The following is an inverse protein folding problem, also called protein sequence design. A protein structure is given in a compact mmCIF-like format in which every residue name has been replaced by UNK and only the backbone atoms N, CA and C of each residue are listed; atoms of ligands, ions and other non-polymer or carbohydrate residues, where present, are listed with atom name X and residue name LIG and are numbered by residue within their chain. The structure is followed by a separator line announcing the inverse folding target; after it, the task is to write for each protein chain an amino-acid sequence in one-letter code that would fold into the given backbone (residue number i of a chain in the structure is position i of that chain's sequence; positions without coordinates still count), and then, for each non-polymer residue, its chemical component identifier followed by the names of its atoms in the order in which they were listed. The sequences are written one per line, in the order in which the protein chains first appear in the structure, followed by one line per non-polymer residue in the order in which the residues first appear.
data_IF_305814869857
#
_entry.id   IF_305814869857
#
_cell.length_a   1.000
_cell.length_b   1.000
_cell.length_c   1.000
_cell.angle_alpha   90.00
_cell.angle_beta   90.00
_cell.angle_gamma   90.00
#
_symmetry.space_group_name_H-M   'P 1'
#
loop_
_entity.id
_entity.type
_entity.pdbx_description
1 polymer ?
#
# COMPACT_ATOMS: atom_id res chain seq x y z
N UNK A 1 -25.84 3.94 -34.98
CA UNK A 1 -25.49 3.50 -33.94
C UNK A 1 -24.07 4.78 -33.08
N UNK A 2 -23.34 5.31 -34.17
CA UNK A 2 -22.98 6.06 -33.08
C UNK A 2 -23.60 7.42 -32.58
N UNK A 3 -24.76 8.13 -32.81
CA UNK A 3 -25.89 9.00 -32.51
C UNK A 3 -26.63 8.30 -31.13
N UNK A 4 -26.50 6.85 -31.06
CA UNK A 4 -27.31 6.54 -30.10
C UNK A 4 -26.19 6.50 -28.85
N UNK A 5 -24.97 5.98 -29.09
CA UNK A 5 -24.32 6.10 -27.74
C UNK A 5 -23.86 7.51 -27.19
N UNK A 6 -23.28 8.76 -28.44
CA UNK A 6 -23.15 9.88 -28.27
C UNK A 6 -24.70 10.17 -27.05
N UNK A 7 -26.06 10.01 -27.64
CA UNK A 7 -26.90 10.61 -26.69
C UNK A 7 -26.84 10.16 -25.19
N UNK A 8 -26.48 8.33 -25.48
CA UNK A 8 -26.44 7.80 -24.17
C UNK A 8 -25.25 8.26 -23.11
N UNK A 9 -24.07 8.27 -23.73
CA UNK A 9 -22.69 9.06 -22.59
C UNK A 9 -23.43 10.66 -22.25
N UNK A 10 -24.15 11.11 -23.44
CA UNK A 10 -24.40 12.71 -22.52
C UNK A 10 -25.28 12.53 -21.64
N UNK A 11 -26.39 11.34 -21.46
CA UNK A 11 -27.72 11.77 -20.63
C UNK A 11 -27.05 10.74 -18.86
N UNK A 12 -26.02 9.88 -19.23
CA UNK A 12 -24.72 9.25 -17.94
C UNK A 12 -23.81 10.53 -17.42
N UNK A 13 -23.54 11.22 -18.21
CA UNK A 13 -23.01 12.52 -17.78
C UNK A 13 -23.57 13.78 -17.38
N UNK A 14 -24.57 13.91 -17.44
CA UNK A 14 -25.88 14.90 -17.42
C UNK A 14 -26.36 14.42 -15.82
N UNK A 15 -26.58 13.25 -15.80
CA UNK A 15 -26.91 12.46 -14.47
C UNK A 15 -26.39 12.61 -13.45
N UNK A 16 -24.82 12.41 -13.59
CA UNK A 16 -23.43 12.40 -12.87
C UNK A 16 -23.70 14.00 -12.30
N UNK A 17 -23.20 15.18 -13.06
CA UNK A 17 -23.16 16.26 -12.56
C UNK A 17 -24.44 16.79 -11.96
N UNK A 18 -25.36 16.46 -12.24
CA UNK A 18 -26.71 16.91 -11.74
C UNK A 18 -27.04 16.41 -10.46
N UNK A 19 -26.35 15.15 -9.99
CA UNK A 19 -26.04 14.75 -8.90
C UNK A 19 -25.10 15.62 -8.25
N UNK A 20 -24.02 15.92 -8.35
CA UNK A 20 -23.15 17.22 -7.48
C UNK A 20 -23.51 18.04 -7.56
N UNK A 21 -24.23 19.03 -9.03
CA UNK A 21 -24.80 19.82 -8.70
C UNK A 21 -25.88 20.29 -7.25
N UNK A 22 -26.62 19.29 -7.34
CA UNK A 22 -27.77 19.52 -6.69
C UNK A 22 -27.31 19.06 -4.81
N UNK A 23 -26.20 18.43 -5.08
CA UNK A 23 -25.65 17.81 -3.37
C UNK A 23 -26.02 16.38 -3.27
N UNK A 24 -26.57 15.83 -4.40
CA UNK A 24 -27.55 14.60 -3.78
C UNK A 24 -26.06 13.35 -3.73
N UNK A 25 -26.49 12.55 -2.68
CA UNK A 25 -25.71 11.51 -2.40
C UNK A 25 -26.70 10.26 -2.75
N UNK A 26 -26.07 9.26 -3.47
CA UNK A 26 -26.64 7.94 -3.45
C UNK A 26 -26.47 7.08 -5.21
N UNK A 27 -26.55 6.42 -5.05
CA UNK A 27 -26.33 5.44 -6.54
C UNK A 27 -27.57 4.95 -7.11
N UNK A 28 -27.23 4.86 -8.39
CA UNK A 28 -28.52 5.30 -9.31
C UNK A 28 -28.01 4.45 -10.67
N UNK A 29 -28.83 3.15 -11.18
CA UNK A 29 -28.82 2.46 -12.22
C UNK A 29 -28.82 3.61 -13.67
N UNK A 30 -27.75 3.45 -14.73
CA UNK A 30 -27.67 4.37 -15.55
C UNK A 30 -28.06 3.05 -17.31
N UNK A 31 -28.66 1.99 -16.79
CA UNK A 31 -28.92 1.00 -17.85
C UNK A 31 -28.03 0.39 -18.56
N UNK A 32 -27.93 -0.44 -19.60
CA UNK A 32 -26.87 -1.63 -19.35
C UNK A 32 -25.88 -0.90 -20.97
N UNK A 33 -24.57 -1.04 -20.54
CA UNK A 33 -23.65 -1.49 -22.07
C UNK A 33 -23.03 -2.55 -21.83
N UNK A 34 -22.72 -3.43 -22.39
CA UNK A 34 -22.06 -4.51 -22.74
C UNK A 34 -22.75 -5.79 -22.20
N UNK A 35 -23.88 -5.82 -21.92
CA UNK A 35 -24.09 -6.22 -20.83
C UNK A 35 -24.12 -6.07 -19.40
N UNK A 36 -23.57 -5.20 -19.07
CA UNK A 36 -23.33 -5.05 -17.54
C UNK A 36 -24.40 -3.84 -16.84
N UNK A 37 -24.36 -3.39 -16.41
CA UNK A 37 -25.13 -2.38 -15.30
C UNK A 37 -24.27 -1.51 -15.20
N UNK A 38 -24.61 0.17 -16.16
CA UNK A 38 -23.72 0.64 -16.09
C UNK A 38 -24.20 1.71 -14.05
N UNK A 39 -23.40 2.10 -13.28
CA UNK A 39 -23.86 2.75 -11.90
C UNK A 39 -22.99 3.84 -12.02
N UNK A 40 -24.07 4.72 -11.37
CA UNK A 40 -23.56 6.53 -10.91
C UNK A 40 -23.36 6.27 -9.11
N UNK A 41 -22.67 6.31 -8.82
CA UNK A 41 -22.68 6.73 -6.90
C UNK A 41 -22.37 8.08 -7.01
N UNK A 42 -22.87 9.21 -6.26
CA UNK A 42 -23.02 10.28 -5.86
C UNK A 42 -22.21 10.32 -4.35
N UNK A 43 -21.39 10.71 -3.74
CA UNK A 43 -21.10 10.86 -1.90
C UNK A 43 -19.86 11.73 -1.58
N UNK A 44 -20.44 12.55 -0.52
CA UNK A 44 -19.72 13.84 0.54
C UNK A 44 -18.29 13.19 -0.01
N UNK A 45 -17.40 13.72 -0.17
CA UNK A 45 -16.15 14.19 -0.17
C UNK A 45 -15.74 14.93 1.38
N UNK A 46 -15.70 14.16 2.19
CA UNK A 46 -15.35 14.47 3.64
C UNK A 46 -13.94 15.13 3.37
N UNK A 47 -13.60 16.20 2.97
CA UNK A 47 -11.93 16.52 2.90
C UNK A 47 -11.66 16.81 4.47
N UNK A 48 -10.49 16.31 4.81
CA UNK A 48 -9.82 16.60 6.16
C UNK A 48 -9.13 18.19 6.30
N UNK A 49 -9.98 19.37 6.30
CA UNK A 49 -9.63 20.40 6.70
C UNK A 49 -10.70 21.36 7.27
N UNK A 50 -10.22 21.82 7.90
CA UNK A 50 -10.45 22.38 9.36
C UNK A 50 -11.28 23.78 8.65
N UNK A 51 -11.44 23.76 7.13
CA UNK A 51 -12.54 24.84 6.94
C UNK A 51 -14.16 24.51 6.84
N UNK A 52 -15.12 24.94 7.84
CA UNK A 52 -16.24 24.81 7.21
C UNK A 52 -17.00 24.90 6.12
N UNK A 53 -16.85 24.37 5.38
CA UNK A 53 -17.06 24.71 3.55
C UNK A 53 -17.93 23.32 3.88
N UNK A 54 -18.80 23.85 2.70
CA UNK A 54 -20.27 22.60 2.45
C UNK A 54 -19.28 21.26 2.18
N UNK A 55 -20.29 20.48 2.11
CA UNK A 55 -19.37 19.25 1.88
C UNK A 55 -19.43 18.88 0.39
N UNK A 56 -18.63 18.85 -0.27
CA UNK A 56 -18.33 18.38 -1.88
C UNK A 56 -18.87 17.08 -2.52
N UNK A 57 -19.77 17.04 -3.33
CA UNK A 57 -20.48 15.90 -3.59
C UNK A 57 -19.82 15.61 -5.12
N UNK A 58 -19.11 14.65 -4.99
CA UNK A 58 -18.65 14.06 -6.15
C UNK A 58 -18.92 12.71 -6.49
N UNK A 59 -19.01 12.39 -7.68
CA UNK A 59 -19.72 11.29 -8.71
C UNK A 59 -18.60 10.53 -9.24
N UNK A 60 -18.77 8.94 -9.20
CA UNK A 60 -17.91 8.06 -9.85
C UNK A 60 -18.89 7.20 -10.70
N UNK A 61 -18.83 6.61 -11.88
CA UNK A 61 -19.26 5.88 -12.64
C UNK A 61 -18.50 4.76 -12.64
N UNK A 62 -19.17 3.39 -12.60
CA UNK A 62 -18.65 1.75 -12.87
C UNK A 62 -19.72 0.91 -13.51
N UNK A 63 -18.66 0.01 -14.06
CA UNK A 63 -19.76 -1.36 -14.18
C UNK A 63 -19.69 -1.99 -13.05
N UNK A 64 -20.69 -2.48 -12.93
CA UNK A 64 -21.53 -3.77 -12.13
C UNK A 64 -21.20 -4.90 -12.37
N UNK A 65 -20.42 -5.73 -12.10
CA UNK A 65 -19.81 -7.11 -12.32
C UNK A 65 -19.82 -8.13 -11.45
N UNK A 66 -20.21 -9.52 -11.90
CA UNK A 66 -19.85 -10.55 -11.11
C UNK A 66 -18.69 -10.42 -10.52
N UNK A 67 -17.50 -9.81 -10.91
CA UNK A 67 -16.02 -9.91 -10.33
C UNK A 67 -15.91 -8.91 -9.15
N UNK A 68 -16.92 -7.74 -9.20
CA UNK A 68 -16.22 -6.33 -8.41
C UNK A 68 -17.30 -5.21 -9.26
N UNK A 69 -16.96 -4.17 -8.73
CA UNK A 69 -17.20 -2.90 -9.30
C UNK A 69 -15.73 -2.72 -10.65
N UNK A 70 -16.32 -2.28 -11.65
CA UNK A 70 -15.25 -1.45 -12.39
C UNK A 70 -15.66 -0.10 -12.18
N UNK A 71 -14.59 0.83 -12.82
CA UNK A 71 -14.69 2.27 -12.10
C UNK A 71 -14.26 2.71 -13.58
N UNK A 72 -15.15 3.60 -14.07
CA UNK A 72 -14.93 4.44 -14.91
C UNK A 72 -14.35 5.41 -15.19
N UNK A 73 -12.94 5.84 -15.31
CA UNK A 73 -12.32 7.35 -15.21
C UNK A 73 -13.21 8.38 -16.25
N UNK A 74 -13.75 9.21 -15.19
CA UNK A 74 -14.22 10.07 -15.70
C UNK A 74 -13.95 11.73 -14.87
N UNK A 75 -13.34 12.45 -15.88
CA UNK A 75 -13.15 14.21 -15.17
C UNK A 75 -14.57 15.30 -15.81
N UNK A 76 -13.99 16.07 -15.70
CA UNK A 76 -15.33 17.36 -15.85
C UNK A 76 -14.94 17.83 -17.72
N UNK A 77 -13.94 17.16 -18.37
CA UNK A 77 -13.86 17.18 -19.73
C UNK A 77 -14.37 16.23 -20.38
N UNK A 78 -14.47 14.96 -20.13
CA UNK A 78 -15.30 13.55 -20.53
C UNK A 78 -15.85 13.76 -21.47
N UNK A 79 -15.87 13.49 -22.58
CA UNK A 79 -17.00 13.51 -23.81
C UNK A 79 -17.89 12.54 -23.42
N UNK A 80 -18.98 12.58 -23.94
CA UNK A 80 -20.18 11.69 -24.24
C UNK A 80 -19.50 10.33 -24.78
N UNK A 81 -18.75 10.67 -26.14
CA UNK A 81 -18.50 9.31 -26.87
C UNK A 81 -17.35 8.79 -26.37
N UNK A 82 -16.43 9.34 -24.95
CA UNK A 82 -15.37 9.07 -24.75
C UNK A 82 -16.00 8.02 -23.68
N UNK A 83 -16.62 8.85 -22.65
CA UNK A 83 -17.33 7.92 -21.62
C UNK A 83 -17.95 6.48 -22.02
N UNK A 84 -18.85 6.33 -23.37
CA UNK A 84 -19.31 5.48 -23.63
C UNK A 84 -17.70 3.85 -24.14
N UNK A 85 -16.93 4.41 -25.40
CA UNK A 85 -15.60 4.18 -25.60
C UNK A 85 -15.29 3.32 -24.43
N UNK A 86 -14.82 4.04 -23.28
CA UNK A 86 -14.02 3.76 -22.07
C UNK A 86 -15.24 2.45 -21.58
N UNK A 87 -16.59 2.60 -21.16
CA UNK A 87 -16.90 1.67 -20.79
C UNK A 87 -17.03 0.34 -21.09
N UNK A 88 -17.10 0.80 -23.17
CA UNK A 88 -17.02 -0.45 -23.88
C UNK A 88 -15.68 -1.09 -23.56
N UNK A 89 -14.25 -0.41 -23.66
CA UNK A 89 -13.27 -0.98 -23.59
C UNK A 89 -12.84 -1.74 -22.02
N UNK A 90 -13.83 -1.27 -20.94
CA UNK A 90 -13.50 -2.07 -20.09
C UNK A 90 -14.41 -3.20 -19.97
N UNK A 91 -15.74 -3.18 -20.20
CA UNK A 91 -16.37 -4.95 -20.87
C UNK A 91 -15.64 -5.77 -21.77
N UNK A 92 -14.71 -4.91 -22.49
CA UNK A 92 -13.51 -5.81 -23.54
C UNK A 92 -12.71 -6.49 -22.88
N UNK A 93 -12.20 -5.94 -22.09
CA UNK A 93 -11.09 -6.69 -20.84
C UNK A 93 -10.97 -7.72 -20.05
N UNK A 94 -12.50 -7.62 -19.54
CA UNK A 94 -12.66 -8.67 -18.35
C UNK A 94 -12.85 -9.93 -19.05
N UNK A 95 -13.09 -10.13 -20.57
CA UNK A 95 -12.60 -11.76 -20.90
C UNK A 95 -10.78 -12.35 -20.80
N UNK A 96 -10.17 -11.21 -21.51
CA UNK A 96 -8.88 -11.37 -21.23
C UNK A 96 -8.22 -11.31 -19.65
N UNK A 97 -8.98 -10.78 -18.82
CA UNK A 97 -8.70 -10.81 -17.49
C UNK A 97 -9.28 -11.98 -16.40
N UNK A 98 -10.40 -12.21 -16.81
CA UNK A 98 -10.94 -13.55 -16.78
C UNK A 98 -9.80 -14.70 -17.23
N UNK A 99 -9.45 -14.71 -18.52
CA UNK A 99 -8.62 -15.92 -19.10
C UNK A 99 -7.38 -15.86 -18.44
N UNK A 100 -6.31 -15.03 -17.60
CA UNK A 100 -5.51 -14.25 -17.22
C UNK A 100 -5.64 -15.03 -15.63
N UNK A 101 -6.70 -14.63 -15.67
CA UNK A 101 -6.93 -15.22 -13.91
C UNK A 101 -7.18 -16.66 -13.82
N UNK A 102 -7.74 -17.50 -14.69
CA UNK A 102 -7.85 -18.67 -14.55
C UNK A 102 -6.51 -19.42 -14.76
N UNK A 103 -5.63 -18.75 -15.94
CA UNK A 103 -4.02 -19.61 -16.01
C UNK A 103 -3.51 -19.17 -14.78
N UNK A 104 -3.34 -17.72 -14.15
CA UNK A 104 -2.92 -17.97 -13.12
C UNK A 104 -3.74 -18.94 -11.78
N UNK A 105 -4.37 -19.39 -11.78
CA UNK A 105 -5.26 -20.35 -10.79
C UNK A 105 -4.16 -21.49 -10.96
N UNK A 106 -4.79 -22.32 -11.98
CA UNK A 106 -4.59 -23.79 -12.85
C UNK A 106 -2.75 -23.67 -12.21
N UNK A 107 -1.52 -22.39 -12.76
CA UNK A 107 -0.62 -22.59 -12.01
C UNK A 107 -0.32 -22.80 -10.79
N UNK A 108 -1.12 -22.10 -10.30
CA UNK A 108 -1.56 -22.00 -8.67
C UNK A 108 -1.29 -23.46 -8.36
N UNK A 109 -2.47 -24.05 -8.37
CA UNK A 109 -3.19 -25.45 -8.07
C UNK A 109 -2.13 -26.73 -8.40
N UNK A 110 -1.35 -26.45 -9.68
CA UNK A 110 -0.19 -27.32 -9.89
C UNK A 110 0.80 -27.16 -9.27
N UNK A 111 1.32 -26.24 -8.84
CA UNK A 111 2.38 -25.35 -7.94
C UNK A 111 1.63 -26.25 -6.01
N UNK A 112 0.87 -26.06 -5.63
CA UNK A 112 0.03 -26.21 -4.92
C UNK A 112 0.91 -27.46 -3.83
N UNK A 113 0.34 -28.81 -4.60
CA UNK A 113 1.31 -30.07 -3.71
C UNK A 113 2.64 -29.99 -3.65
N UNK A 114 3.69 -29.55 -4.24
CA UNK A 114 4.89 -29.45 -4.08
C UNK A 114 5.33 -28.35 -3.10
N UNK A 115 4.15 -27.64 -2.68
CA UNK A 115 4.58 -26.65 -1.39
C UNK A 115 4.08 -27.00 -0.36
N UNK A 116 2.65 -27.87 -0.61
CA UNK A 116 2.30 -28.74 1.02
C UNK A 116 3.22 -29.87 1.32
N UNK A 117 3.88 -30.65 -0.04
CA UNK A 117 4.66 -31.73 0.34
C UNK A 117 6.21 -31.10 1.29
N UNK A 118 6.64 -29.73 1.25
CA UNK A 118 7.16 -28.81 1.94
C UNK A 118 6.68 -28.53 3.70
N UNK A 119 5.55 -28.75 3.39
CA UNK A 119 5.11 -27.76 4.98
C UNK A 119 5.09 -29.09 5.76
N UNK A 120 6.10 -28.69 6.87
CA UNK A 120 6.72 -29.19 8.20
C UNK A 120 7.96 -29.65 7.79
N UNK A 121 8.63 -29.48 6.76
CA UNK A 121 10.00 -30.08 6.44
C UNK A 121 10.80 -29.24 7.44
N UNK A 122 11.83 -29.50 7.86
CA UNK A 122 12.78 -28.95 8.70
C UNK A 122 13.79 -28.24 7.88
N UNK A 123 13.72 -27.21 8.15
CA UNK A 123 14.63 -26.04 6.91
C UNK A 123 16.03 -26.73 6.75
N UNK A 124 16.18 -26.82 5.47
CA UNK A 124 17.21 -28.08 4.85
C UNK A 124 18.94 -27.62 6.12
N UNK A 125 18.82 -26.30 6.46
CA UNK A 125 20.13 -25.39 6.86
C UNK A 125 20.18 -25.49 8.03
N UNK A 126 19.08 -26.14 8.75
CA UNK A 126 18.85 -25.35 10.00
C UNK A 126 19.76 -25.60 11.37
N UNK A 127 20.45 -26.98 10.91
CA UNK A 127 22.25 -27.35 11.77
C UNK A 127 22.63 -25.91 11.62
N UNK A 128 23.20 -25.95 10.88
CA UNK A 128 24.00 -24.80 9.99
C UNK A 128 23.70 -23.27 10.67
N UNK A 129 22.50 -22.81 10.49
CA UNK A 129 22.13 -21.59 10.97
C UNK A 129 22.39 -22.04 12.26
N UNK A 130 21.61 -23.23 13.42
CA UNK A 130 22.03 -23.18 14.72
C UNK A 130 23.73 -22.71 14.87
N UNK A 131 24.78 -23.42 14.14
CA UNK A 131 25.92 -23.65 14.33
C UNK A 131 26.15 -21.88 14.72
N UNK A 132 26.01 -21.22 13.19
CA UNK A 132 26.54 -20.30 13.07
C UNK A 132 26.02 -18.65 13.88
N UNK A 133 24.73 -18.90 14.47
CA UNK A 133 24.32 -18.31 15.60
C UNK A 133 25.01 -18.30 16.70
N UNK A 134 25.31 -19.60 17.05
CA UNK A 134 26.21 -20.08 18.27
C UNK A 134 27.53 -19.19 17.96
N UNK A 135 28.27 -19.69 17.19
CA UNK A 135 29.84 -18.55 17.06
C UNK A 135 29.34 -16.67 17.07
N UNK A 136 28.21 -16.63 16.45
CA UNK A 136 27.99 -15.26 16.49
C UNK A 136 27.67 -14.44 17.90
N UNK A 137 27.06 -15.52 18.85
CA UNK A 137 26.85 -15.69 20.12
C UNK A 137 28.08 -14.77 20.78
N UNK A 138 28.99 -16.16 20.59
CA UNK A 138 30.34 -16.10 21.15
C UNK A 138 31.45 -15.00 20.64
N UNK A 139 31.46 -14.31 19.66
CA UNK A 139 31.92 -13.54 18.56
C UNK A 139 31.07 -12.06 20.23
N UNK A 140 30.35 -11.54 19.83
CA UNK A 140 29.54 -10.64 20.51
C UNK A 140 29.84 -10.63 22.04
N UNK A 141 29.74 -11.94 23.21
CA UNK A 141 30.65 -11.99 24.21
C UNK A 141 31.85 -11.66 24.15
N UNK A 142 32.43 -12.06 23.30
CA UNK A 142 34.25 -11.67 23.42
C UNK A 142 34.51 -10.14 23.03
N UNK A 143 33.66 -9.58 22.13
CA UNK A 143 33.46 -8.42 21.64
C UNK A 143 33.22 -7.29 22.83
N UNK A 144 32.12 -7.89 23.45
CA UNK A 144 31.62 -6.81 25.11
C UNK A 144 32.32 -7.27 26.27
N UNK A 145 33.84 -8.49 25.81
CA UNK A 145 34.25 -8.38 27.09
C UNK A 145 35.32 -7.63 26.93
N UNK A 146 35.68 -7.42 25.83
CA UNK A 146 36.79 -6.43 25.22
C UNK A 146 36.92 -5.09 25.61
N UNK A 147 35.54 -4.69 25.15
CA UNK A 147 34.67 -3.38 25.30
C UNK A 147 34.90 -2.90 26.60
N UNK A 148 34.57 -4.17 27.31
CA UNK A 148 34.61 -3.76 29.24
C UNK A 148 35.74 -3.15 29.59
N UNK A 149 36.64 -4.46 29.14
CA UNK A 149 38.25 -4.10 29.59
C UNK A 149 38.98 -3.20 29.33
N UNK A 150 38.58 -2.64 27.84
CA UNK A 150 39.10 -1.05 27.27
C UNK A 150 38.60 -0.12 28.01
N UNK A 151 37.20 -0.20 28.53
CA UNK A 151 36.33 0.92 29.31
C UNK A 151 36.98 0.75 30.70
N UNK A 152 37.39 -0.05 31.17
CA UNK A 152 37.93 -0.53 32.62
C UNK A 152 39.03 0.56 32.84
N UNK A 153 40.04 -0.02 31.64
CA UNK A 153 41.25 0.42 31.30
C UNK A 153 41.35 1.76 31.47
N UNK A 154 40.42 2.06 30.49
CA UNK A 154 40.44 3.80 30.41
C UNK A 154 39.70 4.91 31.48
N UNK A 155 39.05 4.04 32.55
CA UNK A 155 38.87 4.51 33.81
C UNK A 155 39.54 4.08 34.90
N UNK A 156 40.37 3.42 34.44
CA UNK A 156 41.56 3.46 35.37
C UNK A 156 42.87 4.32 35.64
N UNK A 157 43.12 4.39 34.26
CA UNK A 157 44.23 5.39 33.41
C UNK A 157 43.50 6.94 33.93
N UNK A 158 41.98 7.07 33.65
CA UNK A 158 41.54 8.71 34.25
C UNK A 158 41.79 8.58 35.54
N UNK A 159 41.36 7.96 36.01
CA UNK A 159 41.06 7.81 37.34
C UNK A 159 42.73 8.20 38.23
N UNK A 160 43.53 7.83 37.69
CA UNK A 160 45.36 8.13 38.21
C UNK A 160 45.73 9.43 37.54
N UNK A 161 44.96 10.26 36.52
CA UNK A 161 45.09 11.59 36.45
C UNK A 161 44.14 12.75 37.63
N UNK A 162 43.06 12.16 37.97
CA UNK A 162 42.58 13.35 39.08
C UNK A 162 43.37 13.42 39.89
N UNK A 163 44.41 12.18 40.33
CA UNK A 163 45.15 12.15 41.57
C UNK A 163 46.65 12.87 41.48
N UNK A 164 46.47 12.67 40.33
CA UNK A 164 47.93 14.18 39.50
C UNK A 164 47.32 15.55 39.88
N UNK A 165 46.15 15.85 39.45
CA UNK A 165 45.60 17.65 39.79
C UNK A 165 45.50 17.53 41.25
N UNK A 166 45.47 16.76 42.11
CA UNK A 166 45.81 16.99 43.33
C UNK A 166 46.51 17.20 44.45
N UNK A 167 47.90 16.38 43.31
CA UNK A 167 48.88 16.72 43.86
C UNK A 167 49.71 17.91 43.56
N UNK A 168 49.05 18.85 42.34
CA UNK A 168 49.83 20.25 41.68
C UNK A 168 49.29 21.20 41.93
N UNK A 169 48.09 21.41 42.93
CA UNK A 169 47.70 22.27 43.74
C UNK A 169 48.12 22.23 44.93
N UNK A 170 49.12 21.14 45.72
CA UNK A 170 49.94 21.32 47.01
C UNK A 170 51.07 21.31 46.45
N UNK A 171 51.56 22.10 45.54
CA UNK A 171 52.93 22.21 45.58
C UNK A 171 53.26 23.85 45.56
N UNK A 172 52.22 24.54 45.00
CA UNK A 172 51.96 26.01 45.04
C UNK A 172 51.55 26.51 46.40
N UNK A 173 51.57 25.81 47.59
CA UNK A 173 51.42 26.43 48.93
C UNK A 173 52.70 26.55 49.75
N UNK A 174 53.83 25.56 49.28
CA UNK A 174 55.11 25.88 50.22
C UNK A 174 56.13 27.01 49.31
N UNK A 175 55.77 27.52 48.40
CA UNK A 175 56.63 28.63 48.14
C UNK A 175 56.58 30.35 48.73
#
# INVERSE_FOLDING_TARGET
MVESCEKAGAWILSQARLAEREGRTGQWSMGRIAGFEVMCEAHEQQFRTSDKRKPEVVSSIYLDTPAGEIEVETDRETRPLGLISRIEHAALRLDSDLAETRRSLDEAQRRLPAYRAREGLPFAEADDLAAKCAELSALDAALAAEGKEKEAALKSATANDDTASAVAEKIEQVA
#
